data_IF_183504787451
#
_entry.id   IF_183504787451
#
_cell.length_a   1.000
_cell.length_b   1.000
_cell.length_c   1.000
_cell.angle_alpha   90.00
_cell.angle_beta   90.00
_cell.angle_gamma   90.00
#
_symmetry.space_group_name_H-M   'P 1'
#
loop_
_entity.id
_entity.type
_entity.pdbx_description
1 polymer ?
#
# COMPACT_ATOMS: atom_id res chain seq x y z
N UNK A 1 -2.73 13.34 7.77
CA UNK A 1 -2.02 12.42 6.74
C UNK A 1 -0.91 12.06 8.07
N UNK A 2 -0.13 11.09 8.03
CA UNK A 2 0.85 10.93 8.70
C UNK A 2 1.50 10.36 7.35
N UNK A 3 3.26 10.82 8.00
CA UNK A 3 4.47 10.01 7.64
C UNK A 3 5.64 9.46 8.25
N UNK A 4 5.91 7.74 8.47
CA UNK A 4 6.40 7.41 8.93
C UNK A 4 7.65 6.84 8.31
N UNK A 5 9.16 7.25 8.76
CA UNK A 5 10.17 6.86 8.05
C UNK A 5 10.89 5.63 9.65
N UNK A 6 11.02 4.66 9.01
CA UNK A 6 12.17 3.69 9.37
C UNK A 6 12.98 3.34 9.04
N UNK A 7 14.19 3.44 9.77
CA UNK A 7 15.93 3.28 9.12
C UNK A 7 15.55 1.69 9.70
N UNK A 8 16.06 1.10 8.64
CA UNK A 8 16.55 -0.64 9.05
C UNK A 8 17.75 -0.87 8.98
N UNK A 9 18.30 -1.70 9.52
CA UNK A 9 19.28 -2.64 9.04
C UNK A 9 19.80 -2.55 7.82
N UNK A 10 18.71 -2.75 6.98
CA UNK A 10 18.10 -3.23 5.25
C UNK A 10 18.47 -2.13 4.36
N UNK A 11 17.87 -0.74 4.82
CA UNK A 11 17.86 0.80 4.55
C UNK A 11 16.41 1.00 4.77
N UNK A 12 16.06 2.13 4.18
CA UNK A 12 14.97 3.12 4.90
C UNK A 12 13.52 2.35 4.18
N UNK A 13 12.61 2.02 5.41
CA UNK A 13 11.30 2.13 5.01
C UNK A 13 10.47 3.32 4.89
N UNK A 14 9.74 4.00 4.14
CA UNK A 14 8.53 5.22 4.07
C UNK A 14 7.30 4.63 3.81
N UNK A 15 6.77 4.96 5.08
CA UNK A 15 5.21 5.03 4.85
C UNK A 15 4.59 6.29 4.82
N UNK A 16 4.06 7.10 3.93
CA UNK A 16 3.02 7.96 3.88
C UNK A 16 1.62 7.82 3.47
N UNK A 17 1.07 8.01 4.88
CA UNK A 17 -0.92 8.24 4.34
C UNK A 17 -1.40 9.25 4.12
N UNK A 18 -2.17 10.09 3.03
CA UNK A 18 -2.72 10.97 3.17
C UNK A 18 -4.51 10.98 2.76
N UNK A 19 -5.09 11.27 3.68
CA UNK A 19 -6.77 10.75 3.18
C UNK A 19 -6.88 11.78 3.10
N UNK A 20 -7.91 12.07 2.05
CA UNK A 20 -8.43 13.42 1.76
C UNK A 20 -10.07 13.13 1.17
N UNK A 21 -10.91 13.08 2.27
CA UNK A 21 -12.28 13.16 1.82
C UNK A 21 -12.68 11.32 1.69
N UNK A 22 -13.27 10.79 1.04
CA UNK A 22 -13.27 9.12 1.30
C UNK A 22 -12.44 8.58 0.41
N UNK A 23 -11.05 9.78 -0.43
CA UNK A 23 -10.12 8.71 -0.53
C UNK A 23 -8.92 8.57 0.07
N UNK A 24 -8.09 7.75 0.51
CA UNK A 24 -6.90 7.69 0.75
C UNK A 24 -5.80 6.99 -0.01
N UNK A 25 -4.84 7.81 -0.05
CA UNK A 25 -3.51 7.24 -0.73
C UNK A 25 -2.30 7.21 0.31
N UNK A 26 -1.92 6.13 0.00
CA UNK A 26 -0.44 5.24 1.06
C UNK A 26 0.41 5.42 -0.44
N UNK A 27 1.84 5.88 0.41
CA UNK A 27 3.42 5.61 -0.39
C UNK A 27 4.09 5.13 0.38
N UNK A 28 4.13 3.86 -0.22
CA UNK A 28 5.10 2.85 0.64
C UNK A 28 6.66 2.92 -0.43
N UNK A 29 8.02 3.02 0.55
CA UNK A 29 8.91 2.68 -0.76
C UNK A 29 9.61 1.77 0.44
N UNK A 30 9.96 0.48 -0.49
CA UNK A 30 10.26 -0.85 1.07
C UNK A 30 12.02 -0.52 -0.01
N UNK A 31 13.26 -1.04 0.65
CA UNK A 31 14.17 -0.77 0.18
C UNK A 31 14.98 -2.82 -0.15
N UNK A 32 14.94 -2.47 -1.51
CA UNK A 32 16.53 -3.64 -1.95
C UNK A 32 16.39 -4.77 -1.11
N UNK A 33 16.08 -6.14 -1.51
CA UNK A 33 16.08 -7.38 -0.68
C UNK A 33 15.44 -7.42 0.47
N UNK A 34 13.80 -7.02 0.66
CA UNK A 34 12.64 -6.77 1.45
C UNK A 34 11.76 -7.08 1.04
N UNK A 35 10.79 -7.27 1.62
CA UNK A 35 9.33 -7.38 1.34
C UNK A 35 8.88 -6.97 2.48
N UNK A 36 7.38 -6.64 2.36
CA UNK A 36 6.60 -5.88 3.53
C UNK A 36 5.12 -6.62 2.83
N UNK A 37 4.63 -6.39 3.93
CA UNK A 37 2.91 -6.95 3.88
C UNK A 37 2.07 -4.97 4.30
N UNK A 38 1.14 -4.89 3.03
CA UNK A 38 0.42 -3.13 3.36
C UNK A 38 -0.71 -3.61 3.72
N UNK A 39 -1.26 -3.22 4.79
CA UNK A 39 -2.46 -3.18 5.13
C UNK A 39 -3.37 -2.15 4.38
N UNK A 40 -4.16 -1.98 3.21
CA UNK A 40 -4.88 -0.51 2.36
C UNK A 40 -6.31 -0.95 2.65
N UNK A 41 -6.81 -0.18 3.89
CA UNK A 41 -7.94 0.17 4.22
C UNK A 41 -8.95 0.53 2.81
N UNK A 42 -10.46 -0.55 2.79
CA UNK A 42 -10.68 -0.93 1.11
C UNK A 42 -11.98 -1.31 1.42
N UNK A 43 -13.15 -1.03 0.68
CA UNK A 43 -14.36 -2.22 0.63
C UNK A 43 -13.78 -3.46 -0.06
N UNK A 44 -13.19 -3.31 -0.91
CA UNK A 44 -12.84 -4.26 -1.37
C UNK A 44 -11.87 -4.24 -2.60
N UNK A 45 -10.53 -5.25 -2.80
CA UNK A 45 -9.43 -4.80 -3.75
C UNK A 45 -9.32 -4.30 -4.93
N UNK A 46 -10.66 -4.32 -5.61
CA UNK A 46 -10.65 -4.17 -7.46
C UNK A 46 -10.91 -2.39 -6.97
N UNK A 47 -11.24 -2.00 -5.95
CA UNK A 47 -11.34 -0.40 -5.65
C UNK A 47 -9.83 0.24 -5.19
N UNK A 48 -8.69 -0.85 -5.07
CA UNK A 48 -7.62 -0.18 -4.81
C UNK A 48 -7.11 -0.27 -6.11
N UNK A 49 -5.70 0.91 -6.31
CA UNK A 49 -5.05 1.25 -7.57
C UNK A 49 -3.66 1.46 -7.16
N UNK A 50 -2.43 0.84 -7.69
CA UNK A 50 -1.14 0.96 -7.80
C UNK A 50 -0.81 2.09 -8.46
N UNK A 51 -0.62 2.93 -8.69
CA UNK A 51 0.40 4.04 -9.60
C UNK A 51 -1.04 3.87 -10.92
N UNK A 52 -1.90 4.41 -10.24
CA UNK A 52 -3.44 4.38 -11.49
C UNK A 52 -3.64 3.31 -12.70
N UNK A 53 -3.02 1.73 -11.93
CA UNK A 53 -3.23 0.59 -12.42
C UNK A 53 -4.12 -0.50 -11.28
N UNK A 54 -4.69 -1.40 -11.52
CA UNK A 54 -4.96 -2.45 -10.95
C UNK A 54 -4.46 -2.75 -9.79
N UNK A 55 -4.45 -3.77 -9.04
CA UNK A 55 -3.32 -4.20 -8.06
C UNK A 55 -3.27 -5.28 -9.19
N UNK A 56 -3.99 -6.36 -9.43
CA UNK A 56 -3.39 -7.42 -10.48
C UNK A 56 -2.51 -7.10 -11.62
N UNK A 57 -2.48 -6.14 -11.83
CA UNK A 57 -1.23 -5.62 -12.87
C UNK A 57 -0.20 -4.88 -12.25
N UNK A 58 0.13 -4.77 -11.17
CA UNK A 58 1.16 -4.16 -10.45
C UNK A 58 2.43 -4.69 -10.30
N UNK A 59 3.37 -4.98 -10.73
CA UNK A 59 4.41 -5.55 -10.47
C UNK A 59 5.10 -5.65 -9.32
N UNK A 60 5.13 -6.51 -8.82
CA UNK A 60 6.14 -6.70 -7.32
C UNK A 60 4.73 -6.91 -6.67
N UNK A 61 3.55 -6.79 -6.70
CA UNK A 61 2.47 -6.87 -5.89
C UNK A 61 1.91 -7.63 -6.11
N UNK A 62 1.08 -8.46 -4.33
CA UNK A 62 0.50 -9.83 -4.48
C UNK A 62 -0.32 -9.60 -3.72
N UNK A 63 -1.62 -9.37 -4.10
CA UNK A 63 -2.97 -9.59 -3.21
C UNK A 63 -2.99 -10.76 -2.64
N UNK A 64 -2.84 -10.89 -1.22
CA UNK A 64 -3.17 -11.69 -0.27
C UNK A 64 -4.68 -12.45 -0.23
N UNK A 65 -5.31 -11.41 0.68
CA UNK A 65 -6.63 -11.54 1.14
C UNK A 65 -7.30 -10.23 1.33
N UNK A 66 -8.39 -10.86 1.60
CA UNK A 66 -9.20 -9.57 2.30
C UNK A 66 -9.27 -9.60 3.90
N UNK A 67 -8.91 -8.79 4.65
CA UNK A 67 -9.35 -8.88 6.39
C UNK A 67 -10.63 -7.73 6.81
N UNK A 68 -11.83 -8.26 6.68
CA UNK A 68 -12.72 -6.96 6.60
C UNK A 68 -12.88 -6.09 5.99
N UNK A 69 -12.65 -4.79 6.04
CA UNK A 69 -12.73 -3.70 5.50
C UNK A 69 -10.84 -2.96 4.83
N UNK A 70 -10.25 -3.79 5.19
CA UNK A 70 -8.85 -4.11 4.46
C UNK A 70 -8.26 -5.01 3.88
N UNK A 71 -8.05 -4.23 2.57
CA UNK A 71 -7.23 -5.66 1.55
C UNK A 71 -5.55 -6.04 2.30
N UNK A 72 -4.84 -7.13 2.48
CA UNK A 72 -3.55 -7.33 2.81
C UNK A 72 -2.94 -7.51 1.17
N UNK A 73 -1.97 -7.10 1.04
CA UNK A 73 -0.99 -6.66 0.08
C UNK A 73 0.26 -7.21 0.11
N UNK A 74 1.23 -8.33 -0.22
CA UNK A 74 2.35 -8.63 0.25
C UNK A 74 3.19 -7.43 -0.98
N UNK A 75 3.94 -6.97 -0.92
CA UNK A 75 5.52 -6.01 -1.56
C UNK A 75 6.10 -6.22 -1.83
N UNK A 76 6.91 -6.73 -2.75
CA UNK A 76 8.44 -6.44 -3.06
C UNK A 76 9.03 -4.97 -2.87
N UNK A 77 10.43 -4.92 -3.14
CA UNK A 77 11.59 -4.09 -2.87
C UNK A 77 11.02 -2.72 -4.02
N UNK A 78 10.61 -1.53 -3.85
CA UNK A 78 9.82 -0.34 -4.84
C UNK A 78 9.19 0.25 -3.99
N UNK A 79 9.01 0.93 -4.69
CA UNK A 79 8.26 2.35 -4.18
C UNK A 79 6.93 2.12 -5.03
N UNK A 80 5.79 2.05 -4.25
CA UNK A 80 4.21 2.22 -4.40
C UNK A 80 3.49 3.18 -3.64
N UNK A 81 2.34 3.53 -4.86
CA UNK A 81 1.46 4.32 -4.61
C UNK A 81 -0.11 3.87 -4.58
N UNK A 82 -0.35 3.13 -3.81
CA UNK A 82 -2.17 2.63 -3.25
C UNK A 82 -2.83 3.82 -3.17
N UNK A 83 -3.76 3.85 -3.79
CA UNK A 83 -5.36 4.61 -3.71
C UNK A 83 -5.99 3.67 -3.11
N UNK A 84 -7.00 4.55 -2.61
CA UNK A 84 -8.73 2.99 -2.11
C UNK A 84 -9.73 3.94 -1.63
N UNK A 85 -10.66 4.02 -2.02
CA UNK A 85 -11.54 4.67 -1.85
C UNK A 85 -12.47 4.06 0.04
N UNK A 86 -11.90 5.07 1.14
CA UNK A 86 -12.45 4.88 1.94
C UNK A 86 -13.83 4.94 2.71
N UNK A 87 -14.72 4.62 2.21
CA UNK A 87 -16.09 5.39 2.99
C UNK A 87 -16.48 4.99 4.58
N UNK A 88 -16.90 5.74 5.24
CA UNK A 88 -17.08 5.66 6.42
C UNK A 88 -18.09 4.27 6.37
#
# INVERSE_FOLDING_TARGET
SADVRYDSIRGRIESAWKKSGDKLTLNVTIPANTTATVLVPAKSADTITESSKPLAKAPGVKFLRMEGNRAVLEVEAGSYRFSSGVSR
#
